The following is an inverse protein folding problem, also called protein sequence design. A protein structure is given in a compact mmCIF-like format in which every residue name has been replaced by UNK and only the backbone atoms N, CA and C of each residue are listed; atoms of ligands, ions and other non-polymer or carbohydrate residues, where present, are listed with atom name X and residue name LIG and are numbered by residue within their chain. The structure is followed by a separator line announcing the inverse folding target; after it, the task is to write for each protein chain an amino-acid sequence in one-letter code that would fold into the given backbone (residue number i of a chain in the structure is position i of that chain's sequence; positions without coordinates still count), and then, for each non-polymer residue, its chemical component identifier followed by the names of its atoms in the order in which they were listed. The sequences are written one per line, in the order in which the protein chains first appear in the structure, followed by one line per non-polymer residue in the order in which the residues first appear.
data_IF_509643668057
#
_entry.id   IF_509643668057
#
_cell.length_a   1.000
_cell.length_b   1.000
_cell.length_c   1.000
_cell.angle_alpha   90.00
_cell.angle_beta   90.00
_cell.angle_gamma   90.00
#
_symmetry.space_group_name_H-M   'P 1'
#
loop_
_entity.id
_entity.type
_entity.pdbx_description
1 polymer ?
#
# COMPACT_ATOMS: atom_id res chain seq x y z
N UNK A 1 -12.42 18.89 3.25
CA UNK A 1 -11.37 18.55 3.92
C UNK A 1 -11.16 16.81 3.49
N UNK A 2 -10.24 16.65 3.05
CA UNK A 2 -10.23 15.14 2.91
C UNK A 2 -10.15 14.45 4.10
N UNK A 3 -11.21 13.55 4.15
CA UNK A 3 -10.77 12.95 5.64
C UNK A 3 -9.41 11.95 5.54
N UNK A 4 -8.98 11.55 6.76
CA UNK A 4 -8.00 10.35 6.50
C UNK A 4 -8.84 8.52 6.05
N UNK A 5 -10.02 8.62 6.45
CA UNK A 5 -10.66 7.38 5.61
C UNK A 5 -10.79 7.55 4.07
N UNK A 6 -11.22 8.84 3.39
CA UNK A 6 -11.21 8.83 2.06
C UNK A 6 -9.77 8.49 1.44
N UNK A 7 -8.61 8.70 1.85
CA UNK A 7 -7.20 8.56 1.36
C UNK A 7 -7.17 6.86 1.75
N UNK A 8 -7.15 5.99 2.86
CA UNK A 8 -7.31 4.90 2.74
C UNK A 8 -7.80 3.93 2.22
N UNK A 9 -9.32 4.39 1.57
CA UNK A 9 -10.11 3.92 0.63
C UNK A 9 -9.08 3.77 -0.85
N UNK A 10 -8.79 5.27 -0.90
CA UNK A 10 -7.61 5.06 -2.26
C UNK A 10 -6.49 4.46 -2.16
N UNK A 11 -5.83 3.98 -1.42
CA UNK A 11 -4.80 3.29 -1.11
C UNK A 11 -5.34 2.10 -1.65
N UNK A 12 -6.07 1.43 -0.43
CA UNK A 12 -6.47 0.16 -0.96
C UNK A 12 -6.98 -0.57 -2.58
N UNK A 13 -7.72 0.57 -2.75
CA UNK A 13 -7.99 0.26 -4.30
C UNK A 13 -6.52 0.56 -5.12
N UNK A 14 -6.16 1.16 -5.13
CA UNK A 14 -4.61 1.12 -5.48
C UNK A 14 -3.56 -0.03 -5.55
N UNK A 15 -3.91 -0.71 -4.85
CA UNK A 15 -3.06 -1.50 -3.72
C UNK A 15 -3.47 -3.20 -3.86
N UNK A 16 -4.77 -3.08 -4.03
CA UNK A 16 -5.45 -4.16 -4.07
C UNK A 16 -4.88 -5.57 -5.12
N UNK A 17 -4.31 -5.14 -6.00
CA UNK A 17 -3.82 -5.77 -7.02
C UNK A 17 -2.64 -6.19 -7.40
N UNK A 18 -1.51 -5.19 -6.59
CA UNK A 18 0.47 -5.78 -6.82
C UNK A 18 0.27 -6.76 -6.12
N UNK A 19 0.70 -7.39 -7.46
CA UNK A 19 1.99 -8.66 -7.17
C UNK A 19 2.90 -9.07 -6.76
N UNK A 20 3.48 -10.44 -6.57
CA UNK A 20 5.17 -9.71 -6.01
C UNK A 20 5.81 -10.13 -7.34
N UNK A 21 6.91 -9.65 -7.21
CA UNK A 21 7.23 -9.85 -8.63
C UNK A 21 8.37 -11.01 -8.21
N UNK A 22 8.76 -11.45 -6.99
CA UNK A 22 9.96 -12.49 -6.57
C UNK A 22 8.87 -13.98 -7.11
N UNK A 23 7.71 -13.82 -7.04
CA UNK A 23 6.83 -15.60 -6.93
C UNK A 23 5.20 -14.83 -7.30
N UNK A 24 4.82 -14.43 -8.21
CA UNK A 24 3.64 -13.93 -8.25
C UNK A 24 2.31 -13.79 -7.54
N UNK A 25 2.90 -14.02 -6.09
CA UNK A 25 1.95 -14.07 -5.25
C UNK A 25 1.43 -12.52 -4.68
N UNK A 26 -0.03 -12.56 -4.43
CA UNK A 26 -0.86 -11.41 -3.56
C UNK A 26 -0.09 -10.77 -2.82
N UNK A 27 0.20 -9.32 -2.98
CA UNK A 27 0.42 -8.63 -2.00
C UNK A 27 -0.34 -8.26 -0.95
N UNK A 28 -0.60 -7.87 0.11
CA UNK A 28 -1.45 -7.52 0.89
C UNK A 28 -0.50 -6.37 2.24
N UNK A 29 -1.89 -5.35 2.28
CA UNK A 29 -1.33 -4.09 3.25
C UNK A 29 -1.17 -4.35 4.62
N UNK A 30 0.04 -4.43 4.74
CA UNK A 30 0.72 -4.08 6.54
C UNK A 30 0.63 -2.94 7.29
N UNK A 31 0.93 -2.27 6.55
CA UNK A 31 0.76 -1.22 6.89
C UNK A 31 0.89 0.46 6.29
N UNK A 32 -0.08 1.18 6.86
CA UNK A 32 -0.17 2.78 5.98
C UNK A 32 0.19 3.94 6.74
N UNK A 33 0.89 4.79 6.25
CA UNK A 33 1.36 5.72 7.58
C UNK A 33 1.56 6.81 7.04
N UNK A 34 1.83 8.44 7.12
CA UNK A 34 1.55 9.37 5.84
C UNK A 34 2.66 9.97 6.52
N UNK A 35 3.71 10.71 5.55
CA UNK A 35 4.72 10.96 5.01
C UNK A 35 4.24 12.47 5.57
N UNK A 36 3.14 12.99 5.38
CA UNK A 36 2.55 14.62 5.67
C UNK A 36 1.40 14.39 5.52
N UNK A 37 0.80 15.05 5.60
CA UNK A 37 -0.82 15.46 5.97
C UNK A 37 -1.86 14.96 4.33
N UNK A 38 -0.81 14.78 3.38
CA UNK A 38 -1.62 14.44 2.22
C UNK A 38 -1.23 13.24 1.28
N UNK A 39 0.02 12.41 1.40
CA UNK A 39 1.31 11.39 1.23
C UNK A 39 1.10 10.24 1.56
N UNK A 40 0.44 9.31 1.48
CA UNK A 40 0.23 7.71 2.45
C UNK A 40 1.42 6.94 1.76
N UNK A 41 2.18 6.53 2.66
CA UNK A 41 3.52 5.58 2.05
C UNK A 41 2.57 4.15 3.02
N UNK A 42 2.71 3.15 1.96
CA UNK A 42 1.63 1.60 2.12
C UNK A 42 3.23 0.61 2.11
N UNK A 43 3.02 -0.44 2.95
CA UNK A 43 3.95 -1.38 3.48
C UNK A 43 3.09 -2.49 2.84
N UNK A 44 3.42 -3.11 1.64
CA UNK A 44 2.93 -4.20 1.19
C UNK A 44 3.67 -5.33 1.66
N UNK A 45 3.11 -6.33 1.91
CA UNK A 45 3.85 -7.68 2.18
C UNK A 45 3.30 -8.82 0.93
N UNK A 46 4.58 -9.55 0.28
CA UNK A 46 3.84 -11.13 0.40
C UNK A 46 3.95 -11.79 1.36
N UNK A 47 2.99 -12.58 1.66
CA UNK A 47 2.93 -13.99 2.64
C UNK A 47 3.64 -14.79 2.39
N UNK A 48 3.68 -15.21 0.85
CA UNK A 48 4.15 -16.53 0.57
C UNK A 48 6.19 -16.62 0.60
N UNK A 49 6.66 -15.53 0.33
CA UNK A 49 7.98 -15.12 0.45
C UNK A 49 8.69 -14.68 0.85
N UNK A 50 7.59 -13.50 1.90
CA UNK A 50 8.32 -12.45 2.97
C UNK A 50 8.67 -11.23 1.99
N UNK A 51 8.96 -10.95 0.95
CA UNK A 51 9.27 -9.87 0.29
C UNK A 51 8.24 -8.27 0.82
N UNK A 52 8.96 -7.35 0.97
CA UNK A 52 7.55 -6.60 1.68
C UNK A 52 8.46 -5.05 0.43
N UNK A 53 7.40 -4.17 0.25
CA UNK A 53 7.98 -3.09 -0.73
C UNK A 53 6.88 -2.06 -0.04
N UNK A 54 7.81 -0.73 0.06
CA UNK A 54 7.28 0.46 0.35
C UNK A 54 6.63 1.45 -1.23
N UNK A 55 5.37 1.58 -1.32
CA UNK A 55 4.75 2.46 -2.10
C UNK A 55 4.27 3.93 -1.49
N UNK A 56 4.65 4.62 -2.29
CA UNK A 56 4.50 5.94 -1.64
C UNK A 56 3.57 6.55 -3.24
N UNK A 57 2.01 6.68 -2.40
CA UNK A 57 1.07 7.24 -3.17
C UNK A 57 1.58 8.97 -3.28
N UNK A 58 2.12 9.39 -4.89
CA UNK A 58 2.40 10.63 -5.21
C UNK A 58 0.77 10.75 -6.09
N UNK A 59 0.38 12.08 -5.10
CA UNK A 59 -1.33 12.72 -5.30
C UNK A 59 -0.98 13.76 -6.81
#
# INVERSE_FOLDING_TARGET
MISNVEVYLEVIEQTLDYECECCAGTMNHRRITFVNKSTPNVLLECKPCGTAVSFIMNR
#
